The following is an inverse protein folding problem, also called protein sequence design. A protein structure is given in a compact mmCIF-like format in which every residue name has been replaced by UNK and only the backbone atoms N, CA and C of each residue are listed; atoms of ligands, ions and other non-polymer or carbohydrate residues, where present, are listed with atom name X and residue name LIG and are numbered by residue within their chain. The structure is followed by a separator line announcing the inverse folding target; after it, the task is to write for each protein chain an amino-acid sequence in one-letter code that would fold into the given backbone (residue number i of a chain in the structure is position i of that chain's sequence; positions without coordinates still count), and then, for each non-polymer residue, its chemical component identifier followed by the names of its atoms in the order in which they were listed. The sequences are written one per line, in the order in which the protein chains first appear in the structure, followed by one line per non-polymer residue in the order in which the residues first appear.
data_IF_872240211248
#
_entry.id   IF_872240211248
#
_cell.length_a   1.000
_cell.length_b   1.000
_cell.length_c   1.000
_cell.angle_alpha   90.00
_cell.angle_beta   90.00
_cell.angle_gamma   90.00
#
_symmetry.space_group_name_H-M   'P 1'
#
loop_
_entity.id
_entity.type
_entity.pdbx_description
1 polymer ?
#
# COMPACT_ATOMS: atom_id res chain seq x y z
N UNK A 1 5.74 -9.49 -59.96
CA UNK A 1 5.56 -8.55 -58.84
C UNK A 1 4.62 -8.21 -58.66
N UNK A 2 3.52 -8.39 -57.73
CA UNK A 2 2.08 -7.70 -57.40
C UNK A 2 1.96 -7.67 -55.96
N UNK A 3 1.95 -7.35 -54.50
CA UNK A 3 2.20 -7.81 -53.26
C UNK A 3 0.39 -7.44 -53.15
N UNK A 4 -0.28 -8.61 -53.15
CA UNK A 4 -1.58 -8.84 -51.82
C UNK A 4 -1.57 -7.68 -51.02
N UNK A 5 -2.41 -6.76 -50.87
CA UNK A 5 -2.30 -6.21 -49.64
C UNK A 5 -3.47 -6.39 -49.11
N UNK A 6 -3.96 -7.19 -48.54
CA UNK A 6 -4.81 -8.01 -47.15
C UNK A 6 -5.21 -6.69 -46.59
N UNK A 7 -6.47 -5.65 -46.62
CA UNK A 7 -6.98 -4.67 -45.66
C UNK A 7 -6.82 -5.02 -44.71
N UNK A 8 -6.02 -4.29 -43.93
CA UNK A 8 -5.45 -4.13 -42.15
C UNK A 8 -6.96 -4.20 -41.92
N UNK A 9 -7.39 -5.42 -40.93
CA UNK A 9 -8.50 -5.32 -39.81
C UNK A 9 -8.71 -3.44 -39.40
N UNK A 10 -9.79 -3.38 -40.09
CA UNK A 10 -10.10 -1.89 -39.05
C UNK A 10 -11.04 -2.66 -38.16
N UNK A 11 -10.46 -2.29 -36.62
CA UNK A 11 -10.97 -2.59 -35.97
C UNK A 11 -12.03 -1.57 -35.10
N UNK A 12 -13.25 -1.27 -35.24
CA UNK A 12 -13.76 -0.28 -35.01
C UNK A 12 -13.87 -0.65 -33.35
N UNK A 13 -13.41 0.63 -32.41
CA UNK A 13 -13.52 0.58 -31.05
C UNK A 13 -14.84 1.12 -30.90
N UNK A 14 -15.35 0.23 -30.14
CA UNK A 14 -16.66 0.83 -29.45
C UNK A 14 -16.29 1.76 -28.08
N UNK A 15 -17.54 2.19 -27.95
CA UNK A 15 -17.64 3.15 -26.70
C UNK A 15 -17.25 2.21 -25.14
N UNK A 16 -17.71 1.40 -25.49
CA UNK A 16 -17.26 0.20 -24.41
C UNK A 16 -15.55 -0.12 -23.92
N UNK A 17 -15.02 -0.15 -25.25
CA UNK A 17 -13.62 -0.44 -24.83
C UNK A 17 -12.83 0.88 -24.39
N UNK A 18 -13.78 2.10 -24.84
CA UNK A 18 -13.02 3.20 -24.52
C UNK A 18 -12.86 3.79 -23.34
N UNK A 19 -14.07 3.51 -22.69
CA UNK A 19 -14.97 3.59 -21.59
C UNK A 19 -13.93 2.32 -20.40
N UNK A 20 -13.49 1.40 -21.09
CA UNK A 20 -12.84 0.38 -19.92
C UNK A 20 -11.39 0.87 -20.22
N UNK A 21 -10.62 0.90 -21.17
CA UNK A 21 -9.45 1.40 -21.02
C UNK A 21 -9.11 3.17 -20.62
N UNK A 22 -10.21 3.76 -20.38
CA UNK A 22 -9.91 4.97 -19.59
C UNK A 22 -9.93 4.37 -17.84
N UNK A 23 -10.44 3.28 -17.56
CA UNK A 23 -10.59 3.44 -15.76
C UNK A 23 -9.65 2.35 -15.89
N UNK A 24 -8.83 1.64 -16.81
CA UNK A 24 -7.57 0.74 -16.51
C UNK A 24 -6.42 1.55 -16.46
N UNK A 25 -6.30 3.28 -17.38
CA UNK A 25 -5.38 4.13 -17.22
C UNK A 25 -5.43 4.70 -15.71
N UNK A 26 -6.73 5.23 -15.42
CA UNK A 26 -7.25 5.33 -13.71
C UNK A 26 -6.71 5.06 -12.78
N UNK A 27 -6.97 3.62 -13.18
CA UNK A 27 -6.48 2.61 -12.25
C UNK A 27 -5.19 2.72 -11.81
N UNK A 28 -4.38 2.59 -12.86
CA UNK A 28 -2.96 2.28 -13.30
C UNK A 28 -2.01 3.69 -12.20
N UNK A 29 -2.83 4.95 -12.70
CA UNK A 29 -2.65 6.16 -11.83
C UNK A 29 -2.85 6.20 -10.68
N UNK A 30 -3.87 6.12 -10.19
CA UNK A 30 -4.13 5.90 -9.05
C UNK A 30 -3.29 4.42 -7.71
N UNK A 31 -2.90 3.57 -8.52
CA UNK A 31 -1.91 2.58 -7.94
C UNK A 31 -0.40 3.23 -8.27
N UNK A 32 0.28 4.09 -9.08
CA UNK A 32 1.33 4.90 -9.06
C UNK A 32 1.33 5.43 -8.19
N UNK A 33 0.28 6.37 -8.08
CA UNK A 33 0.24 7.55 -7.09
C UNK A 33 0.16 7.01 -5.48
N UNK A 34 -0.11 5.54 -4.95
CA UNK A 34 -0.42 4.80 -4.15
C UNK A 34 1.20 4.42 -3.83
N UNK A 35 1.95 3.94 -4.74
CA UNK A 35 3.62 3.66 -4.57
C UNK A 35 4.58 4.77 -4.17
N UNK A 36 4.37 5.83 -4.15
CA UNK A 36 5.43 7.11 -3.93
C UNK A 36 5.03 7.52 -2.15
N UNK A 37 3.94 7.67 -1.88
CA UNK A 37 3.65 7.84 -0.98
C UNK A 37 4.59 6.54 0.65
N UNK A 38 4.66 5.39 0.10
CA UNK A 38 5.35 4.72 0.72
C UNK A 38 6.37 4.43 0.73
N UNK A 39 7.26 4.92 -0.26
CA UNK A 39 9.19 5.22 -0.21
C UNK A 39 9.05 5.81 0.42
N UNK A 40 8.09 7.48 0.68
CA UNK A 40 8.60 8.24 1.30
C UNK A 40 8.38 8.19 2.79
N UNK A 41 7.39 7.33 3.04
CA UNK A 41 6.99 6.72 4.41
C UNK A 41 8.38 5.73 5.36
N UNK A 42 8.74 4.66 4.63
CA UNK A 42 10.09 4.17 4.49
C UNK A 42 11.32 4.84 4.63
N UNK A 43 11.68 6.11 3.90
CA UNK A 43 12.49 6.59 4.10
C UNK A 43 12.52 7.69 5.70
N UNK A 44 11.22 8.57 5.83
CA UNK A 44 11.20 8.81 6.62
C UNK A 44 11.46 8.03 8.22
N UNK A 45 10.76 6.49 8.27
CA UNK A 45 11.32 5.37 8.86
C UNK A 45 12.28 5.16 9.04
N UNK A 46 13.22 4.85 8.46
CA UNK A 46 14.82 4.20 8.43
C UNK A 46 15.38 5.45 8.97
N UNK A 47 14.79 6.96 8.25
CA UNK A 47 15.81 8.16 9.21
C UNK A 47 15.40 8.46 10.94
N UNK A 48 14.07 7.89 11.07
CA UNK A 48 13.63 8.22 12.70
C UNK A 48 14.33 6.82 13.30
N UNK A 49 14.20 5.57 12.55
CA UNK A 49 14.96 4.44 13.13
C UNK A 49 16.16 3.66 12.80
N UNK A 50 17.38 4.44 12.90
CA UNK A 50 18.36 3.59 12.60
C UNK A 50 19.01 2.62 13.11
N UNK A 51 18.45 2.33 14.40
CA UNK A 51 18.28 1.28 14.49
C UNK A 51 17.98 0.02 13.68
N UNK A 52 16.63 -0.06 13.21
CA UNK A 52 16.32 -1.03 12.39
C UNK A 52 17.08 -1.03 11.12
N UNK A 53 17.20 -0.09 10.62
CA UNK A 53 18.56 0.25 9.06
C UNK A 53 19.58 -0.86 9.44
N UNK A 54 20.12 -0.74 10.92
CA UNK A 54 21.55 -1.06 11.08
C UNK A 54 21.42 -3.15 11.35
N UNK A 55 20.12 -3.12 11.13
CA UNK A 55 19.82 -4.67 11.82
C UNK A 55 19.61 -5.41 10.19
N UNK A 56 19.31 -4.83 9.21
CA UNK A 56 19.74 -5.19 7.49
C UNK A 56 20.84 -5.73 7.20
N UNK A 57 22.37 -4.50 7.50
CA UNK A 57 23.67 -4.57 7.15
C UNK A 57 23.44 -3.74 5.98
N UNK A 58 22.23 -3.22 5.07
CA UNK A 58 21.95 -2.34 3.68
C UNK A 58 22.32 -1.18 4.48
N UNK A 59 22.82 -0.12 3.16
CA UNK A 59 22.27 1.01 3.17
C UNK A 59 20.81 1.50 2.70
N UNK A 60 20.42 2.35 3.51
CA UNK A 60 19.25 3.08 3.03
C UNK A 60 18.95 2.88 1.67
N UNK A 61 19.61 3.05 0.75
CA UNK A 61 19.44 3.63 -0.76
C UNK A 61 18.97 1.82 -1.11
N UNK A 62 19.83 0.82 -0.68
CA UNK A 62 19.27 -0.36 -0.83
C UNK A 62 18.24 -1.06 -0.37
N UNK A 63 18.06 -0.57 0.84
CA UNK A 63 16.68 -1.13 1.94
C UNK A 63 15.69 -0.37 1.05
N UNK A 64 15.76 0.54 0.67
CA UNK A 64 14.55 1.52 -0.10
C UNK A 64 14.23 0.99 -1.51
N UNK A 65 15.10 0.78 -2.35
CA UNK A 65 15.10 -0.29 -3.40
C UNK A 65 14.54 -1.74 -3.26
N UNK A 66 14.94 -2.40 -2.38
CA UNK A 66 14.56 -3.83 -1.81
C UNK A 66 13.13 -3.79 -1.81
N UNK A 67 12.56 -2.66 -0.92
CA UNK A 67 11.08 -2.19 -0.71
C UNK A 67 10.10 -1.66 -2.14
N UNK A 68 10.68 -0.86 -3.24
CA UNK A 68 10.15 -0.60 -3.77
C UNK A 68 10.08 -1.75 -5.11
N UNK A 69 11.10 -2.73 -5.09
CA UNK A 69 10.40 -4.31 -5.65
C UNK A 69 9.48 -5.04 -4.89
N UNK A 70 9.17 -4.78 -3.96
CA UNK A 70 8.02 -5.76 -3.17
C UNK A 70 7.10 -6.00 -4.09
N UNK A 71 6.09 -5.43 -5.42
CA UNK A 71 5.12 -5.74 -5.92
C UNK A 71 5.82 -6.43 -7.17
N UNK A 72 6.88 -6.52 -6.91
CA UNK A 72 7.76 -7.50 -7.94
C UNK A 72 8.19 -8.62 -7.38
N UNK A 73 8.53 -9.05 -6.10
CA UNK A 73 9.31 -10.39 -5.20
C UNK A 73 8.55 -10.49 -3.99
N UNK A 74 8.42 -11.40 -3.97
CA UNK A 74 7.36 -12.72 -3.29
C UNK A 74 7.73 -12.66 -1.98
N UNK A 75 9.11 -12.30 -1.56
CA UNK A 75 9.35 -13.16 -0.73
C UNK A 75 11.09 -12.78 0.03
N UNK A 76 10.58 -11.76 1.65
CA UNK A 76 12.08 -11.58 2.24
C UNK A 76 11.58 -12.86 3.29
N UNK A 77 12.67 -13.37 3.60
CA UNK A 77 13.05 -14.61 4.62
C UNK A 77 12.68 -14.01 6.41
N UNK A 78 12.92 -12.53 6.52
CA UNK A 78 12.78 -11.82 7.58
C UNK A 78 11.42 -11.69 7.89
N UNK A 79 10.68 -11.51 7.12
CA UNK A 79 9.00 -11.62 6.88
C UNK A 79 8.96 -12.86 7.75
N UNK A 80 9.25 -13.86 7.88
CA UNK A 80 9.06 -15.28 8.50
C UNK A 80 7.78 -16.32 7.83
N UNK A 81 7.85 -16.00 6.94
CA UNK A 81 6.11 -16.14 6.05
C UNK A 81 5.17 -15.60 6.02
N UNK A 82 4.99 -14.15 7.16
CA UNK A 82 3.89 -13.32 6.96
C UNK A 82 4.02 -12.38 5.80
N UNK A 83 2.67 -11.83 5.76
CA UNK A 83 2.14 -10.94 4.59
C UNK A 83 1.23 -9.94 4.97
N UNK A 84 0.78 -9.16 4.57
CA UNK A 84 -0.01 -8.36 4.47
C UNK A 84 -0.19 -7.48 6.36
N UNK A 85 -1.21 -7.81 7.02
CA UNK A 85 -1.73 -6.99 8.32
C UNK A 85 -0.75 -8.60 9.34
N UNK A 86 -0.51 -9.34 8.98
CA UNK A 86 0.34 -10.33 9.71
C UNK A 86 2.06 -9.63 9.30
N UNK A 87 2.69 -8.89 8.72
CA UNK A 87 3.73 -8.77 8.23
C UNK A 87 3.55 -7.25 9.00
N UNK A 88 2.81 -6.13 9.05
CA UNK A 88 2.84 -5.32 9.53
C UNK A 88 2.80 -5.90 11.54
N UNK A 89 1.70 -6.85 11.91
CA UNK A 89 2.35 -7.21 13.15
C UNK A 89 3.48 -7.32 13.51
N UNK A 90 3.74 -8.24 12.72
CA UNK A 90 5.36 -8.79 12.89
C UNK A 90 6.24 -7.53 13.62
N UNK A 91 5.80 -6.29 13.09
CA UNK A 91 7.17 -5.10 13.37
C UNK A 91 6.56 -4.45 14.64
N UNK A 92 5.47 -5.51 15.66
CA UNK A 92 5.31 -5.09 16.82
C UNK A 92 5.11 -6.13 17.81
N UNK A 93 5.44 -7.39 17.21
CA UNK A 93 6.06 -8.35 17.97
C UNK A 93 7.27 -8.13 18.90
N UNK A 94 6.95 -8.64 20.34
CA UNK A 94 8.30 -8.42 20.90
C UNK A 94 9.36 -9.32 21.26
N UNK A 95 9.41 -10.67 20.59
CA UNK A 95 10.12 -11.34 20.13
C UNK A 95 10.79 -11.05 18.72
N UNK A 96 10.05 -10.45 17.80
CA UNK A 96 10.73 -9.91 16.66
C UNK A 96 12.01 -9.09 16.60
N UNK A 97 13.44 -9.83 16.01
CA UNK A 97 14.39 -9.30 16.49
C UNK A 97 15.06 -8.67 15.23
N UNK A 98 13.80 -9.08 13.85
CA UNK A 98 14.54 -8.23 12.51
C UNK A 98 14.55 -6.77 12.26
N UNK A 99 14.82 -6.48 11.18
CA UNK A 99 13.33 -5.01 10.83
C UNK A 99 12.84 -4.80 10.84
N UNK A 100 12.37 -4.23 11.63
CA UNK A 100 10.44 -3.51 12.21
C UNK A 100 10.08 -2.65 10.95
N UNK A 101 11.23 -2.00 10.60
CA UNK A 101 10.87 -1.04 9.45
C UNK A 101 10.60 -1.59 7.58
N UNK A 102 11.38 -2.39 8.08
CA UNK A 102 11.14 -3.53 6.46
C UNK A 102 10.09 -4.72 7.04
N UNK A 103 9.65 -5.01 8.19
CA UNK A 103 8.68 -5.70 8.09
C UNK A 103 7.18 -4.72 8.39
N UNK A 104 7.36 -3.82 8.94
CA UNK A 104 5.91 -2.81 9.16
C UNK A 104 5.95 -2.07 7.05
N UNK A 105 6.77 -1.69 6.48
CA UNK A 105 6.61 -1.14 5.41
C UNK A 105 6.37 -2.64 4.08
N UNK A 106 6.79 -3.59 4.11
CA UNK A 106 6.51 -5.02 3.15
C UNK A 106 4.78 -4.84 3.71
N UNK A 107 4.57 -4.90 5.24
CA UNK A 107 2.97 -5.33 5.31
C UNK A 107 2.36 -4.52 4.95
N UNK A 108 2.28 -3.30 5.03
CA UNK A 108 1.45 -1.74 3.99
C UNK A 108 1.42 -2.28 2.63
N UNK A 109 2.88 -2.34 2.10
CA UNK A 109 2.94 -2.68 0.55
C UNK A 109 2.29 -3.46 -0.07
N UNK A 110 2.44 -4.74 0.74
CA UNK A 110 1.60 -5.55 0.10
C UNK A 110 -0.16 -5.90 0.35
N UNK A 111 -0.58 -5.08 1.75
CA UNK A 111 -1.95 -4.86 1.58
C UNK A 111 -2.35 -4.20 0.54
N UNK A 112 -1.57 -2.99 0.17
CA UNK A 112 -1.77 -1.96 -0.88
C UNK A 112 -2.27 -2.97 -2.06
N UNK A 113 -1.11 -3.53 -2.39
CA UNK A 113 -0.94 -3.93 -3.37
C UNK A 113 -2.04 -5.39 -4.16
N UNK A 114 -2.20 -6.29 -2.83
CA UNK A 114 -3.73 -6.79 -2.18
C UNK A 114 -4.99 -6.22 -2.76
N UNK A 115 -5.28 -5.35 -2.69
CA UNK A 115 -6.14 -4.32 -2.78
C UNK A 115 -6.07 -4.41 -4.67
N UNK A 116 -5.25 -4.09 -5.11
CA UNK A 116 -5.65 -4.41 -6.79
C UNK A 116 -4.80 -5.87 -7.09
N UNK A 117 -5.02 -6.88 -6.32
CA UNK A 117 -5.07 -8.02 -6.67
C UNK A 117 -3.56 -8.64 -6.81
N UNK A 118 -2.98 -7.99 -6.60
CA UNK A 118 -1.10 -7.70 -6.94
C UNK A 118 -0.78 -7.80 -8.48
N UNK A 119 -1.67 -6.72 -9.22
CA UNK A 119 -0.94 -6.78 -10.30
C UNK A 119 -0.49 -5.45 -11.02
N UNK A 120 0.33 -4.96 -11.69
CA UNK A 120 0.84 -3.99 -12.14
C UNK A 120 0.72 -3.08 -13.33
N UNK A 121 -0.12 -4.09 -14.19
CA UNK A 121 -0.85 -4.23 -15.30
C UNK A 121 -2.34 -4.23 -15.00
N UNK A 122 -3.02 -3.34 -15.65
CA UNK A 122 -4.71 -3.68 -15.27
C UNK A 122 -5.35 -3.45 -17.32
N UNK A 123 -5.97 -4.64 -17.30
CA UNK A 123 -7.08 -5.19 -18.91
C UNK A 123 -8.56 -4.74 -18.33
N UNK A 124 -8.69 -5.00 -19.44
CA UNK A 124 -10.08 -4.70 -19.34
C UNK A 124 -11.11 -5.58 -18.78
N UNK A 125 -10.52 -6.93 -18.38
CA UNK A 125 -11.05 -8.37 -17.63
C UNK A 125 -10.47 -8.13 -16.12
N UNK A 126 -9.39 -7.49 -15.91
CA UNK A 126 -9.41 -7.15 -14.48
C UNK A 126 -10.31 -6.16 -13.73
N UNK A 127 -11.26 -6.85 -12.66
CA UNK A 127 -12.57 -6.44 -12.29
C UNK A 127 -11.44 -6.46 -10.93
N UNK A 128 -11.12 -5.07 -10.46
CA UNK A 128 -11.24 -4.58 -9.06
C UNK A 128 -12.03 -5.11 -8.22
N UNK A 129 -12.10 -5.33 -7.13
CA UNK A 129 -12.90 -5.29 -5.51
C UNK A 129 -13.30 -3.68 -5.16
N UNK A 130 -14.03 -3.27 -5.18
CA UNK A 130 -14.28 -1.61 -4.51
C UNK A 130 -14.41 -1.84 -2.85
N UNK A 131 -14.59 -3.36 -2.55
CA UNK A 131 -14.54 -3.59 -1.17
C UNK A 131 -13.28 -3.85 -0.91
N UNK A 132 -12.14 -4.58 -1.41
CA UNK A 132 -11.47 -4.92 -1.16
C UNK A 132 -9.99 -3.40 -1.00
N UNK A 133 -10.61 -2.29 -1.92
CA UNK A 133 -10.16 -0.76 -2.37
C UNK A 133 -10.39 -0.05 -1.02
N UNK A 134 -11.79 -0.13 -0.52
CA UNK A 134 -12.22 0.38 0.68
C UNK A 134 -11.63 0.25 2.05
N UNK A 135 -11.35 -1.60 2.01
CA UNK A 135 -10.74 -1.87 3.20
C UNK A 135 -9.42 -1.82 3.24
N UNK A 136 -8.72 -1.45 2.30
CA UNK A 136 -7.36 -1.24 2.30
C UNK A 136 -6.88 -0.03 3.11
N UNK A 137 -7.91 1.31 2.73
CA UNK A 137 -8.18 2.61 3.01
C UNK A 137 -8.11 2.22 4.42
N UNK A 138 -9.34 1.56 4.86
CA UNK A 138 -9.52 1.80 6.42
C UNK A 138 -8.33 0.24 6.84
N UNK A 139 -7.49 -0.47 6.31
CA UNK A 139 -6.42 -0.99 7.22
C UNK A 139 -5.16 0.04 6.76
N UNK A 140 -5.23 1.23 5.81
CA UNK A 140 -4.26 1.82 5.86
C UNK A 140 -3.96 2.67 7.09
N UNK A 141 -5.13 3.39 7.74
CA UNK A 141 -5.71 3.59 9.21
C UNK A 141 -4.89 3.16 10.25
N UNK A 142 -5.87 1.87 10.27
CA UNK A 142 -5.16 0.68 11.37
C UNK A 142 -3.88 0.60 11.03
N UNK A 143 -2.84 0.62 10.28
CA UNK A 143 -1.61 0.51 10.47
C UNK A 143 -1.15 2.00 10.78
N UNK A 144 -1.63 3.39 11.08
CA UNK A 144 -1.27 4.18 10.98
C UNK A 144 -1.47 4.63 12.73
N UNK A 145 -2.03 4.34 13.09
CA UNK A 145 -2.42 3.79 14.07
C UNK A 145 -1.76 3.12 15.00
N UNK A 146 -1.67 2.01 14.73
CA UNK A 146 -0.61 1.15 15.15
C UNK A 146 0.97 1.50 15.79
N UNK A 147 1.34 2.45 14.24
CA UNK A 147 2.63 2.91 14.51
C UNK A 147 2.97 4.17 15.12
N UNK A 148 1.55 4.75 15.61
CA UNK A 148 1.71 6.05 16.20
C UNK A 148 1.53 5.61 17.97
N UNK A 149 0.75 4.21 18.40
CA UNK A 149 0.60 3.72 19.69
C UNK A 149 0.66 2.61 20.16
N UNK A 150 1.83 1.73 18.88
CA UNK A 150 2.53 0.28 19.69
C UNK A 150 3.46 0.71 20.76
N UNK A 151 3.60 0.19 21.95
CA UNK A 151 4.91 0.30 23.04
C UNK A 151 5.51 -1.45 23.26
N UNK A 152 6.49 -1.28 23.49
CA UNK A 152 7.07 -2.05 24.10
C UNK A 152 6.91 -2.04 25.57
N UNK A 153 7.26 -3.34 26.72
CA UNK A 153 7.16 -3.55 27.75
C UNK A 153 7.49 -2.06 28.75
N UNK A 154 8.50 -1.91 28.47
CA UNK A 154 9.03 -0.41 28.61
C UNK A 154 7.87 1.07 28.67
N UNK A 155 7.36 0.67 27.63
CA UNK A 155 6.67 2.06 27.48
C UNK A 155 6.54 2.86 26.13
N UNK A 156 7.81 2.27 25.43
CA UNK A 156 8.71 2.96 24.00
C UNK A 156 8.28 2.98 23.05
N UNK A 157 7.36 3.68 22.05
CA UNK A 157 7.08 3.28 20.57
C UNK A 157 8.11 2.06 20.42
N UNK A 158 7.61 0.79 19.31
CA UNK A 158 8.68 0.00 18.74
C UNK A 158 9.00 0.88 17.74
N UNK A 159 8.28 1.55 16.63
CA UNK A 159 9.09 2.48 15.75
C UNK A 159 8.22 4.19 16.13
N UNK A 160 9.24 4.65 15.99
CA UNK A 160 9.59 6.00 16.04
C UNK A 160 8.96 6.97 14.74
N UNK A 161 7.72 7.48 14.57
CA UNK A 161 6.84 8.16 13.63
C UNK A 161 6.89 9.47 13.80
N UNK A 162 6.07 10.27 13.82
CA UNK A 162 5.92 11.47 14.57
C UNK A 162 5.69 11.98 15.91
N UNK A 163 6.78 13.06 16.48
CA UNK A 163 6.96 13.88 17.71
C UNK A 163 6.01 14.44 17.67
N UNK A 164 5.01 14.49 19.22
CA UNK A 164 4.59 15.83 19.94
C UNK A 164 6.17 16.69 20.63
N UNK A 165 7.21 17.19 19.44
CA UNK A 165 8.27 18.00 20.55
C UNK A 165 6.86 19.38 20.98
N UNK A 166 7.79 20.26 21.62
CA UNK A 166 7.38 21.63 22.23
C UNK A 166 7.14 22.89 21.07
N UNK A 167 7.86 22.78 19.99
CA UNK A 167 7.57 23.56 19.13
C UNK A 167 6.37 23.13 17.99
N UNK A 168 6.10 21.95 17.92
CA UNK A 168 4.52 22.17 16.90
C UNK A 168 5.34 20.14 16.72
N UNK A 169 4.04 19.37 16.36
CA UNK A 169 3.53 18.54 15.71
C UNK A 169 4.07 18.18 14.21
N UNK A 170 4.83 17.36 14.34
CA UNK A 170 5.77 17.29 13.18
C UNK A 170 4.67 15.80 12.08
N UNK A 171 3.81 16.53 10.96
CA UNK A 171 2.28 15.91 11.06
C UNK A 171 3.11 15.12 9.25
N UNK A 172 4.65 15.31 9.55
CA UNK A 172 4.51 14.29 7.98
C UNK A 172 4.15 12.94 7.64
N UNK A 173 4.09 12.16 8.62
CA UNK A 173 3.58 10.73 8.29
C UNK A 173 2.16 10.95 8.01
N UNK A 174 1.19 11.47 9.06
CA UNK A 174 0.09 11.69 8.47
C UNK A 174 -0.80 12.17 7.33
N UNK A 175 0.44 13.19 6.84
CA UNK A 175 -0.02 13.64 5.32
C UNK A 175 0.55 12.70 4.16
N UNK A 176 1.30 11.34 4.35
CA UNK A 176 1.55 9.98 3.50
C UNK A 176 0.57 9.48 3.58
N UNK A 177 0.36 9.25 5.04
CA UNK A 177 -0.99 8.20 5.17
C UNK A 177 -2.18 8.33 4.81
N UNK A 178 -2.25 9.90 4.76
CA UNK A 178 -3.48 10.45 4.18
C UNK A 178 -3.75 10.43 2.46
N UNK A 179 -2.81 10.69 1.75
CA UNK A 179 -2.46 10.55 0.32
C UNK A 179 -2.40 8.93 0.27
N UNK A 180 -2.07 7.48 1.23
CA UNK A 180 -2.54 6.85 0.96
C UNK A 180 -4.12 6.41 1.41
N UNK A 181 -4.61 6.80 1.62
CA UNK A 181 -5.63 6.34 2.30
C UNK A 181 -7.52 7.55 1.24
N UNK A 182 -6.88 8.24 0.67
CA UNK A 182 -7.54 8.96 -0.41
C UNK A 182 -7.24 8.33 -2.11
N UNK A 183 -6.15 7.75 -2.56
CA UNK A 183 -6.26 6.98 -3.24
C UNK A 183 -7.04 5.56 -3.55
N UNK A 184 -6.79 4.88 -2.22
CA UNK A 184 -7.65 3.74 -2.43
C UNK A 184 -9.23 4.41 -2.02
N UNK A 185 -9.63 5.38 -1.29
CA UNK A 185 -10.80 5.41 -1.08
C UNK A 185 -11.78 6.23 -2.37
N UNK A 186 -10.94 6.56 -3.28
CA UNK A 186 -11.51 7.45 -4.81
C UNK A 186 -11.48 6.43 -5.57
N UNK A 187 -10.74 5.69 -5.39
CA UNK A 187 -10.61 4.35 -6.38
C UNK A 187 -11.54 3.54 -6.28
N UNK A 188 -11.75 3.20 -4.59
CA UNK A 188 -13.19 2.36 -4.42
C UNK A 188 -14.36 2.58 -4.83
N UNK A 189 -14.67 4.22 -5.07
CA UNK A 189 -16.02 4.88 -5.31
C UNK A 189 -16.18 4.67 -6.40
N UNK A 190 -15.04 5.04 -7.17
CA UNK A 190 -15.26 5.01 -9.25
C UNK A 190 -15.50 3.57 -9.50
N UNK A 191 -14.60 2.54 -8.64
CA UNK A 191 -14.91 1.14 -9.51
C UNK A 191 -16.17 0.71 -8.87
N UNK A 192 -16.96 0.99 -8.17
CA UNK A 192 -18.25 0.88 -7.02
C UNK A 192 -19.18 1.51 -8.08
N UNK A 193 -19.13 2.68 -8.93
CA UNK A 193 -19.73 3.17 -9.55
C UNK A 193 -19.88 2.68 -10.99
N UNK A 194 -18.84 2.43 -11.74
CA UNK A 194 -18.46 1.46 -12.97
C UNK A 194 -18.91 0.53 -12.64
N UNK A 195 -19.05 -0.43 -11.63
CA UNK A 195 -19.13 -1.89 -11.41
C UNK A 195 -20.92 -2.18 -11.02
N UNK A 196 -21.71 -1.12 -10.87
CA UNK A 196 -22.64 -0.70 -10.12
C UNK A 196 -22.74 -1.71 -8.64
N UNK A 197 -21.61 -1.59 -7.86
CA UNK A 197 -21.52 -2.52 -6.48
C UNK A 197 -21.71 -1.45 -5.66
N UNK A 198 -22.35 -2.11 -4.40
CA UNK A 198 -22.13 -1.26 -3.08
C UNK A 198 -21.12 -1.65 -2.48
N UNK A 199 -20.80 -0.26 -1.40
CA UNK A 199 -19.68 -0.89 -0.54
C UNK A 199 -20.26 -0.96 0.92
N UNK A 200 -19.99 -1.49 1.65
CA UNK A 200 -20.05 -2.26 3.19
C UNK A 200 -19.03 -0.64 3.58
N UNK A 201 -19.91 0.31 4.44
CA UNK A 201 -19.20 1.02 5.08
C UNK A 201 -18.81 0.82 6.40
N UNK A 202 -17.47 0.15 6.70
CA UNK A 202 -17.20 -0.23 8.16
C UNK A 202 -16.38 1.01 8.64
N UNK A 203 -16.83 1.96 10.16
CA UNK A 203 -16.05 2.76 10.61
C UNK A 203 -15.19 2.42 11.70
N UNK A 204 -14.22 1.99 11.85
CA UNK A 204 -13.26 2.17 12.98
C UNK A 204 -13.12 3.21 14.20
N UNK A 205 -13.44 3.20 15.28
CA UNK A 205 -13.23 3.80 16.70
C UNK A 205 -11.73 3.23 17.33
N UNK A 206 -11.21 4.46 17.74
CA UNK A 206 -9.60 4.48 18.18
C UNK A 206 -9.45 3.60 18.91
N UNK A 207 -8.47 2.49 19.26
CA UNK A 207 -8.82 1.53 20.42
C UNK A 207 -9.27 -0.22 20.26
N UNK A 208 -10.05 -0.19 19.27
CA UNK A 208 -10.73 -1.05 18.40
C UNK A 208 -10.55 -1.45 17.26
N UNK A 209 -9.28 -1.00 16.44
CA UNK A 209 -9.39 -0.81 15.05
C UNK A 209 -8.48 -2.19 14.33
N UNK A 210 -8.92 -2.73 13.37
CA UNK A 210 -9.03 -4.14 13.41
C UNK A 210 -8.60 -4.27 11.49
N UNK A 211 -7.81 -5.14 11.05
CA UNK A 211 -7.47 -5.54 9.94
C UNK A 211 -8.54 -5.96 9.11
N UNK A 212 -9.38 -5.45 8.12
CA UNK A 212 -10.26 -6.26 6.90
C UNK A 212 -9.56 -6.96 5.98
N UNK A 213 -10.64 -7.27 5.96
CA UNK A 213 -10.01 -8.75 4.45
C UNK A 213 -9.65 -8.10 3.14
N UNK A 214 -8.67 -8.32 2.47
CA UNK A 214 -8.20 -8.26 0.90
C UNK A 214 -8.02 -9.39 0.27
#
# INVERSE_FOLDING_TARGET
MQRDGKPLLNKDYSFSDIVKSSTDMVTEAHQHAALDPLRVLAEKLYKRNPRELRKSGMTRDAALNRLAALPYTSDFAELQGRRGAGAVFLAFDPDYRGDRVLAYMAGLSDMIMAAYNNKTEFFVLDDLDPQKLYNSARNTETAAWKLATARDAEGRLYLISNSMDTAGSNLSFEREFGKLIAEQDTLAKIIADKTNRSINWFVQTAGAMVFLPL
#
